data_IF_573927625361
#
_entry.id   IF_573927625361
#
_cell.length_a   1.000
_cell.length_b   1.000
_cell.length_c   1.000
_cell.angle_alpha   90.00
_cell.angle_beta   90.00
_cell.angle_gamma   90.00
#
_symmetry.space_group_name_H-M   'P 1'
#
loop_
_entity.id
_entity.type
_entity.pdbx_description
1 polymer ?
#
# COMPACT_ATOMS: atom_id res chain seq x y z
N UNK A 1 -7.01 27.44 5.42
CA UNK A 1 -8.64 26.91 5.27
C UNK A 1 -9.58 27.57 5.76
N UNK A 2 -10.45 28.38 4.87
CA UNK A 2 -11.86 29.12 5.78
C UNK A 2 -12.56 28.16 5.65
N UNK A 3 -12.98 26.99 5.12
CA UNK A 3 -14.04 26.18 4.53
C UNK A 3 -14.43 26.69 3.29
N UNK A 4 -15.30 26.16 2.64
CA UNK A 4 -15.63 25.50 1.12
C UNK A 4 -14.54 24.95 0.18
N UNK A 5 -14.82 25.18 -1.22
CA UNK A 5 -14.20 24.68 -2.21
C UNK A 5 -12.62 24.90 -1.99
N UNK A 6 -11.45 24.48 -2.04
CA UNK A 6 -10.26 25.20 -2.04
C UNK A 6 -9.79 25.10 -3.92
N UNK A 7 -9.86 26.10 -4.34
CA UNK A 7 -9.40 26.43 -5.75
C UNK A 7 -7.64 26.27 -5.56
N UNK A 8 -6.92 25.24 -6.50
CA UNK A 8 -5.33 25.38 -6.81
C UNK A 8 -4.96 26.29 -7.65
N UNK A 9 -3.48 26.87 -7.36
CA UNK A 9 -3.65 28.04 -8.23
C UNK A 9 -3.66 27.66 -9.62
N UNK A 10 -3.01 26.77 -10.27
CA UNK A 10 -3.01 27.23 -11.70
C UNK A 10 -4.43 25.81 -12.74
N UNK A 11 -4.48 24.65 -11.48
CA UNK A 11 -5.74 23.50 -12.20
C UNK A 11 -6.26 22.84 -11.19
N UNK A 12 -7.35 22.67 -11.10
CA UNK A 12 -8.25 21.90 -10.35
C UNK A 12 -8.79 22.65 -8.82
N UNK A 13 -9.45 21.75 -8.18
CA UNK A 13 -9.84 22.12 -6.86
C UNK A 13 -10.30 21.14 -6.45
N UNK A 14 -9.71 21.29 -4.95
CA UNK A 14 -10.20 20.31 -3.68
C UNK A 14 -11.59 20.71 -3.39
N UNK A 15 -12.79 19.85 -4.03
CA UNK A 15 -14.11 20.16 -3.72
C UNK A 15 -14.78 19.59 -2.54
N UNK A 16 -15.09 20.22 -1.70
CA UNK A 16 -15.92 19.62 -0.70
C UNK A 16 -17.34 18.44 -0.74
N UNK A 17 -17.52 18.87 -2.05
CA UNK A 17 -18.31 17.53 -2.38
C UNK A 17 -17.49 16.42 -2.68
N UNK A 18 -16.16 16.41 -2.93
CA UNK A 18 -15.72 14.98 -3.83
C UNK A 18 -14.99 14.72 -2.26
N UNK A 19 -14.13 15.49 -1.22
CA UNK A 19 -13.57 15.66 -0.30
C UNK A 19 -14.56 16.09 1.40
N UNK A 20 -15.70 15.35 1.45
CA UNK A 20 -16.37 16.26 2.39
C UNK A 20 -15.36 16.27 4.03
N UNK A 21 -14.74 15.17 4.35
CA UNK A 21 -13.72 15.08 5.42
C UNK A 21 -12.85 16.62 5.00
N UNK A 22 -12.40 17.12 4.49
CA UNK A 22 -11.83 18.39 4.13
C UNK A 22 -12.24 19.42 5.00
N UNK A 23 -13.63 19.76 5.54
CA UNK A 23 -14.28 20.40 6.15
C UNK A 23 -13.93 20.14 7.90
N UNK A 24 -12.83 18.98 8.35
CA UNK A 24 -12.30 18.79 9.34
C UNK A 24 -11.07 19.91 9.41
N UNK A 25 -10.66 20.49 8.52
CA UNK A 25 -9.59 21.64 8.88
C UNK A 25 -9.52 23.09 8.51
N UNK A 26 -10.91 23.09 8.56
CA UNK A 26 -11.32 24.39 8.76
C UNK A 26 -10.29 25.57 10.04
N UNK A 27 -9.50 26.50 9.64
CA UNK A 27 -9.02 27.19 10.72
C UNK A 27 -7.66 26.85 10.70
N UNK A 28 -7.24 26.01 9.63
CA UNK A 28 -5.79 25.52 9.94
C UNK A 28 -4.77 25.65 8.54
N UNK A 29 -3.81 26.28 9.09
CA UNK A 29 -3.01 26.10 7.37
C UNK A 29 -2.97 24.77 7.14
N UNK A 30 -2.91 24.63 5.57
CA UNK A 30 -2.68 23.63 4.51
C UNK A 30 -1.77 23.49 3.62
N UNK A 31 -0.95 22.87 3.62
CA UNK A 31 0.07 22.67 2.23
C UNK A 31 -0.66 21.94 1.11
N UNK A 32 -0.44 22.52 -0.38
CA UNK A 32 -1.35 21.95 -1.41
C UNK A 32 -0.61 22.17 -2.49
N UNK A 33 -0.82 21.51 -3.80
CA UNK A 33 0.01 21.59 -5.09
C UNK A 33 -0.88 22.93 -5.63
N UNK A 34 -0.37 23.08 -6.52
CA UNK A 34 -1.17 24.02 -7.73
C UNK A 34 -2.15 23.51 -8.65
N UNK A 35 -2.26 22.33 -8.56
CA UNK A 35 -2.85 21.21 -9.34
C UNK A 35 -2.43 20.81 -10.60
N UNK A 36 -1.29 20.91 -10.82
CA UNK A 36 -0.36 20.41 -12.20
C UNK A 36 0.36 19.04 -11.65
N UNK A 37 0.67 19.01 -10.16
CA UNK A 37 1.68 17.76 -9.95
C UNK A 37 1.16 17.30 -8.77
N UNK A 38 1.85 16.22 -8.21
CA UNK A 38 1.15 15.62 -6.66
C UNK A 38 2.38 16.68 -6.30
N UNK A 39 1.52 16.81 -4.57
CA UNK A 39 2.47 17.22 -3.56
C UNK A 39 3.74 16.42 -2.98
N UNK A 40 3.65 15.11 -3.15
CA UNK A 40 4.22 14.00 -2.45
C UNK A 40 4.79 14.50 -0.93
N UNK A 41 3.16 14.76 -0.12
CA UNK A 41 3.66 14.70 0.98
C UNK A 41 3.79 12.98 1.65
N UNK A 42 3.39 12.19 0.79
CA UNK A 42 3.76 10.58 0.99
C UNK A 42 4.75 10.79 -0.35
N UNK A 43 6.53 10.78 -0.08
CA UNK A 43 6.02 10.70 1.35
C UNK A 43 7.67 11.84 2.18
N UNK A 44 7.64 13.02 1.58
CA UNK A 44 8.41 14.07 1.63
C UNK A 44 8.09 14.68 2.84
N UNK A 45 7.20 14.36 3.63
CA UNK A 45 6.55 14.79 4.88
C UNK A 45 7.63 14.20 5.91
N UNK A 46 7.23 12.73 6.07
CA UNK A 46 7.75 11.91 7.18
C UNK A 46 8.88 12.28 7.19
N UNK A 47 9.82 12.22 5.58
CA UNK A 47 10.86 13.23 5.50
C UNK A 47 11.43 14.18 6.50
N UNK A 48 10.80 15.31 6.22
CA UNK A 48 10.79 16.44 7.05
C UNK A 48 10.07 15.96 8.54
N UNK A 49 9.73 15.18 8.93
CA UNK A 49 9.03 15.47 10.25
C UNK A 49 10.25 14.81 11.10
N UNK A 50 10.92 13.65 10.67
CA UNK A 50 12.43 12.97 10.80
C UNK A 50 12.75 13.73 11.04
N UNK A 51 13.53 14.43 10.22
CA UNK A 51 15.08 15.18 10.40
C UNK A 51 14.51 16.74 11.34
N UNK A 52 13.44 17.73 11.12
CA UNK A 52 13.02 17.93 11.92
C UNK A 52 13.02 17.66 13.84
N UNK A 53 12.85 16.23 13.79
CA UNK A 53 12.37 15.55 15.71
C UNK A 53 13.83 15.71 16.15
N UNK A 54 14.83 14.84 14.70
CA UNK A 54 16.06 14.59 14.94
C UNK A 54 17.15 16.64 15.58
N UNK A 55 16.77 17.28 14.74
CA UNK A 55 17.41 19.03 14.76
C UNK A 55 16.96 18.86 16.31
N UNK A 56 15.35 18.61 16.60
CA UNK A 56 14.52 18.92 17.44
C UNK A 56 15.58 18.67 19.04
N UNK A 57 16.07 17.44 18.93
CA UNK A 57 16.68 16.38 20.08
C UNK A 57 18.24 16.86 20.06
N UNK A 58 19.00 17.50 18.86
CA UNK A 58 20.62 17.50 18.75
C UNK A 58 20.54 18.87 19.95
N UNK A 59 19.03 20.26 19.55
CA UNK A 59 19.04 21.26 20.26
C UNK A 59 18.87 20.80 21.63
N UNK A 60 18.02 19.98 21.99
CA UNK A 60 17.81 19.85 23.52
C UNK A 60 18.45 18.99 24.18
N UNK A 61 19.52 19.25 24.48
CA UNK A 61 20.29 17.62 25.35
C UNK A 61 20.03 17.18 25.79
N UNK A 62 19.16 18.10 27.06
CA UNK A 62 18.54 17.93 28.07
C UNK A 62 17.22 16.88 28.15
N UNK A 63 16.49 16.36 27.02
CA UNK A 63 15.52 15.69 26.55
C UNK A 63 16.25 14.26 26.78
N UNK A 64 15.80 13.29 27.75
CA UNK A 64 16.43 11.91 27.67
C UNK A 64 15.83 10.66 26.53
N UNK A 65 16.86 10.53 25.62
CA UNK A 65 16.35 9.81 24.62
C UNK A 65 17.02 8.36 23.97
N UNK A 66 16.34 7.55 23.69
CA UNK A 66 17.56 6.44 22.99
C UNK A 66 18.29 6.65 21.85
N UNK A 67 18.78 5.84 21.56
CA UNK A 67 19.60 6.16 20.27
C UNK A 67 19.38 5.81 19.04
N UNK A 68 19.43 6.84 18.12
CA UNK A 68 17.99 6.90 17.16
C UNK A 68 19.05 6.78 15.67
N UNK A 69 18.73 5.31 15.06
CA UNK A 69 19.09 5.72 13.60
C UNK A 69 18.16 5.95 12.56
N UNK A 70 18.54 6.84 11.37
CA UNK A 70 17.66 7.37 10.33
C UNK A 70 18.42 6.98 9.60
N UNK A 71 17.20 6.40 8.48
CA UNK A 71 17.40 5.68 6.86
C UNK A 71 15.94 6.32 6.01
N UNK A 72 16.83 6.82 5.00
CA UNK A 72 15.73 7.04 4.04
C UNK A 72 15.46 6.36 2.56
N UNK A 73 14.81 5.74 2.35
CA UNK A 73 14.51 4.75 1.32
C UNK A 73 14.53 5.22 0.09
N UNK A 74 14.78 5.27 -1.04
CA UNK A 74 14.50 5.80 -2.34
C UNK A 74 13.91 4.88 -3.34
N UNK A 75 12.90 4.61 -4.18
CA UNK A 75 12.08 4.27 -4.77
C UNK A 75 10.90 3.08 -4.18
N UNK A 76 10.55 3.64 -2.73
CA UNK A 76 9.24 3.18 -2.33
C UNK A 76 8.36 2.79 -2.80
N UNK A 77 7.93 3.79 -3.31
CA UNK A 77 6.69 3.93 -4.86
C UNK A 77 6.38 2.63 -5.66
N UNK A 78 7.17 2.48 -6.08
CA UNK A 78 7.88 1.37 -6.70
C UNK A 78 7.88 -0.04 -6.59
N UNK A 79 8.22 -0.27 -5.19
CA UNK A 79 7.92 -1.22 -4.17
C UNK A 79 9.85 -1.42 -4.12
N UNK A 80 10.61 -0.95 -4.00
CA UNK A 80 12.10 -1.05 -3.98
C UNK A 80 12.39 -0.49 -3.11
N UNK A 81 12.27 0.32 -2.00
CA UNK A 81 12.90 1.10 -0.80
C UNK A 81 14.14 0.14 0.13
N UNK A 82 13.12 -0.67 0.11
CA UNK A 82 13.86 -2.11 0.96
C UNK A 82 14.96 -2.67 -0.01
N UNK A 83 15.31 -2.63 -1.39
CA UNK A 83 16.01 -3.64 -1.97
C UNK A 83 17.70 -3.64 -1.50
N UNK A 84 18.03 -2.54 -1.59
CA UNK A 84 19.42 -2.27 -1.02
C UNK A 84 19.54 -1.67 0.62
N UNK A 85 18.60 -2.25 1.28
CA UNK A 85 18.90 -1.66 2.82
C UNK A 85 20.17 -2.37 3.22
N UNK A 86 20.94 -2.14 4.11
CA UNK A 86 21.90 -2.76 4.41
C UNK A 86 21.70 -3.14 6.07
N UNK A 87 20.83 -4.11 6.73
CA UNK A 87 21.38 -3.85 8.19
C UNK A 87 22.07 -3.97 8.83
N UNK A 88 23.25 -4.19 8.45
CA UNK A 88 24.59 -4.40 9.23
C UNK A 88 24.84 -2.63 9.32
N UNK A 89 24.59 -1.94 8.31
CA UNK A 89 25.11 -0.66 8.57
C UNK A 89 23.26 0.21 8.96
N UNK A 90 22.76 -0.65 9.75
CA UNK A 90 21.27 0.12 10.49
C UNK A 90 21.42 -0.67 11.98
N UNK A 91 21.85 0.01 12.86
CA UNK A 91 22.20 -0.91 13.92
C UNK A 91 21.02 -0.93 15.30
N UNK A 92 19.78 -0.91 14.60
CA UNK A 92 18.25 -1.01 15.27
C UNK A 92 17.45 -2.43 14.89
N UNK A 93 17.15 -3.14 16.26
CA UNK A 93 16.53 -4.06 16.06
C UNK A 93 15.22 -4.19 16.14
N UNK A 94 14.44 -3.09 16.04
CA UNK A 94 13.34 -2.48 15.96
C UNK A 94 12.92 -1.12 15.35
N UNK A 95 12.39 -1.29 14.09
CA UNK A 95 11.79 0.40 13.72
C UNK A 95 10.41 0.65 13.25
N UNK A 96 10.35 2.19 13.00
CA UNK A 96 8.75 2.78 12.65
C UNK A 96 9.57 3.18 11.18
N UNK A 97 8.47 3.31 10.51
CA UNK A 97 8.41 3.70 9.00
C UNK A 97 7.58 4.90 9.58
N UNK A 98 7.50 6.69 8.85
CA UNK A 98 6.78 7.42 8.83
C UNK A 98 6.38 7.81 7.63
N UNK A 99 5.13 7.09 7.00
CA UNK A 99 4.45 7.17 5.51
C UNK A 99 3.31 7.02 5.72
N UNK A 100 2.76 7.93 4.35
CA UNK A 100 0.90 7.64 4.21
C UNK A 100 0.59 8.56 5.48
N UNK A 101 -0.71 8.18 5.41
CA UNK A 101 -1.73 8.44 6.71
C UNK A 101 -2.36 9.28 7.19
N UNK A 102 -3.99 8.99 7.43
CA UNK A 102 -4.03 10.57 8.12
C UNK A 102 -3.30 10.46 9.91
N UNK A 103 -3.92 11.70 10.56
CA UNK A 103 -3.20 12.10 12.01
C UNK A 103 -3.70 11.24 12.76
N UNK A 104 -2.94 10.30 13.85
CA UNK A 104 -3.12 9.04 14.71
C UNK A 104 -3.14 7.78 13.90
N UNK A 105 -2.69 7.84 12.42
CA UNK A 105 -3.01 6.03 12.18
C UNK A 105 -2.26 5.40 12.47
N UNK A 106 -1.56 4.30 13.24
CA UNK A 106 -0.63 3.48 12.92
C UNK A 106 -1.16 1.96 12.39
N UNK A 107 -0.09 1.25 11.67
CA UNK A 107 -0.39 0.55 11.04
C UNK A 107 0.66 -0.64 10.91
N UNK A 108 -0.17 -1.57 11.54
CA UNK A 108 0.90 -2.95 11.76
C UNK A 108 0.51 -4.30 10.71
N UNK A 109 -0.86 -3.89 10.22
CA UNK A 109 -1.03 -5.09 9.57
C UNK A 109 -1.04 -4.15 7.77
N UNK A 110 -0.45 -5.63 7.14
CA UNK A 110 -0.82 -4.79 5.31
C UNK A 110 -1.25 -6.59 4.52
N UNK A 111 -1.42 -6.22 3.66
CA UNK A 111 -1.84 -7.26 2.44
C UNK A 111 -0.79 -8.52 2.74
N UNK A 112 -0.69 -9.86 2.95
CA UNK A 112 -0.70 -10.72 1.98
C UNK A 112 -0.86 -10.73 0.19
N UNK A 113 0.75 -10.62 -0.75
CA UNK A 113 0.20 -10.29 -2.13
C UNK A 113 0.94 -11.35 -3.08
N UNK A 114 0.27 -11.56 -3.98
CA UNK A 114 0.96 -11.97 -5.01
C UNK A 114 0.75 -11.48 -6.11
N UNK A 115 1.58 -11.91 -7.42
CA UNK A 115 1.03 -11.36 -8.89
C UNK A 115 1.01 -12.46 -9.35
N UNK A 116 -0.15 -12.91 -10.67
CA UNK A 116 -0.16 -13.79 -11.81
C UNK A 116 -0.13 -13.49 -13.17
N UNK A 117 1.00 -13.93 -13.75
CA UNK A 117 0.67 -13.80 -14.78
C UNK A 117 -0.13 -15.33 -15.64
N UNK A 118 -0.64 -15.06 -16.47
CA UNK A 118 -1.89 -16.01 -16.88
C UNK A 118 -1.58 -15.68 -18.86
N UNK A 119 -0.98 -16.90 -19.34
CA UNK A 119 -0.68 -16.96 -20.44
C UNK A 119 -1.39 -17.80 -21.06
N UNK A 120 -2.76 -17.68 -22.12
CA UNK A 120 -3.92 -18.28 -22.65
C UNK A 120 -3.25 -18.93 -23.94
N UNK A 121 -3.44 -19.71 -24.86
CA UNK A 121 -3.11 -20.28 -25.92
C UNK A 121 -4.20 -20.31 -27.10
N UNK A 122 -4.32 -19.63 -27.51
CA UNK A 122 -5.19 -20.48 -28.82
C UNK A 122 -5.09 -21.05 -29.96
N UNK A 123 -5.83 -21.55 -30.93
CA UNK A 123 -5.58 -22.07 -31.93
C UNK A 123 -6.31 -21.24 -33.31
N UNK A 124 -5.49 -20.77 -33.87
CA UNK A 124 -6.17 -19.36 -34.95
C UNK A 124 -6.55 -20.43 -36.36
N UNK A 125 -7.56 -20.40 -36.92
CA UNK A 125 -8.03 -21.04 -37.82
C UNK A 125 -8.89 -19.31 -38.68
N UNK A 126 -8.54 -20.04 -40.24
CA UNK A 126 -9.39 -19.43 -41.30
C UNK A 126 -11.29 -19.17 -40.81
N UNK A 127 -11.76 -17.99 -40.30
CA UNK A 127 -12.95 -17.88 -39.90
C UNK A 127 -13.95 -18.85 -40.34
N UNK A 128 -14.14 -18.83 -41.74
CA UNK A 128 -15.03 -19.49 -42.29
C UNK A 128 -14.53 -21.01 -42.50
N UNK A 129 -13.70 -21.64 -41.82
CA UNK A 129 -13.57 -22.99 -41.90
C UNK A 129 -13.39 -23.16 -40.39
N UNK A 130 -13.74 -22.63 -39.33
CA UNK A 130 -13.29 -22.65 -38.25
C UNK A 130 -13.55 -23.50 -36.73
N UNK A 131 -15.21 -24.00 -37.77
CA UNK A 131 -16.34 -24.62 -36.68
C UNK A 131 -15.67 -25.48 -36.25
N UNK A 132 -15.85 -26.05 -34.99
CA UNK A 132 -15.24 -26.87 -33.68
C UNK A 132 -13.66 -27.23 -34.17
N UNK A 133 -13.24 -26.17 -34.28
CA UNK A 133 -11.19 -26.24 -34.94
C UNK A 133 -10.67 -24.87 -34.33
N UNK A 134 -11.18 -23.57 -34.09
CA UNK A 134 -10.75 -22.39 -33.77
C UNK A 134 -10.54 -22.34 -32.09
N UNK A 135 -9.62 -21.99 -31.24
CA UNK A 135 -9.70 -21.61 -29.90
C UNK A 135 -9.34 -20.24 -30.05
N UNK A 136 -9.95 -19.34 -29.52
CA UNK A 136 -9.81 -17.87 -29.63
C UNK A 136 -9.06 -17.65 -28.06
N UNK A 137 -7.88 -17.30 -28.58
CA UNK A 137 -7.49 -16.80 -26.76
C UNK A 137 -8.31 -16.08 -26.07
N UNK A 138 -8.51 -14.59 -26.89
CA UNK A 138 -9.59 -13.75 -26.36
C UNK A 138 -10.32 -14.15 -25.49
N UNK A 139 -11.27 -15.09 -26.38
CA UNK A 139 -12.66 -15.52 -25.56
C UNK A 139 -12.73 -16.62 -24.09
N UNK A 140 -11.48 -17.35 -24.55
CA UNK A 140 -10.99 -18.11 -23.51
C UNK A 140 -10.35 -17.35 -22.24
N UNK A 141 -9.29 -16.19 -22.43
CA UNK A 141 -8.77 -15.41 -21.71
C UNK A 141 -10.38 -14.39 -20.69
N UNK A 142 -11.21 -14.89 -21.32
CA UNK A 142 -12.63 -13.25 -20.78
C UNK A 142 -13.33 -14.97 -20.20
N UNK A 143 -13.11 -16.30 -20.49
CA UNK A 143 -13.68 -17.45 -19.38
C UNK A 143 -13.25 -17.08 -17.82
N UNK A 144 -11.86 -17.37 -18.35
CA UNK A 144 -10.87 -16.93 -17.07
C UNK A 144 -11.63 -15.99 -16.27
N UNK A 145 -11.80 -14.27 -16.51
CA UNK A 145 -11.85 -13.44 -16.18
C UNK A 145 -13.38 -13.32 -15.26
N UNK A 146 -14.23 -13.90 -16.10
CA UNK A 146 -16.06 -14.31 -15.80
C UNK A 146 -15.93 -15.06 -14.45
N UNK A 147 -15.19 -16.45 -14.53
CA UNK A 147 -15.22 -16.85 -13.47
C UNK A 147 -14.54 -16.69 -11.92
N UNK A 148 -13.81 -15.41 -12.07
CA UNK A 148 -13.48 -14.99 -10.93
C UNK A 148 -14.81 -14.04 -10.16
N UNK A 149 -14.60 -14.35 -9.04
CA UNK A 149 -15.69 -13.87 -7.84
C UNK A 149 -16.38 -12.18 -8.36
N UNK A 150 -16.94 -12.00 -8.80
CA UNK A 150 -16.92 -10.69 -8.95
C UNK A 150 -17.13 -9.70 -7.78
N UNK A 151 -17.71 -10.27 -6.75
CA UNK A 151 -18.02 -9.16 -5.68
C UNK A 151 -16.66 -9.11 -4.74
N UNK A 152 -15.47 -9.85 -5.12
CA UNK A 152 -14.26 -9.85 -4.64
C UNK A 152 -13.18 -9.34 -5.62
N UNK A 153 -13.82 -8.06 -5.84
CA UNK A 153 -12.58 -7.06 -6.72
C UNK A 153 -12.68 -5.78 -5.83
N UNK A 154 -11.40 -4.74 -6.49
CA UNK A 154 -10.95 -3.60 -5.06
C UNK A 154 -12.46 -2.62 -5.40
N UNK A 155 -13.39 -2.79 -6.71
CA UNK A 155 -14.34 -1.70 -6.61
C UNK A 155 -15.50 -2.54 -5.41
N UNK A 156 -15.29 -3.47 -4.81
CA UNK A 156 -16.29 -4.19 -4.22
C UNK A 156 -15.65 -4.51 -2.59
N UNK A 157 -14.62 -4.22 -2.13
CA UNK A 157 -14.41 -4.78 -1.44
C UNK A 157 -13.47 -3.26 -0.21
N UNK A 158 -13.38 -3.55 0.82
CA UNK A 158 -12.22 -2.56 1.96
C UNK A 158 -12.14 -3.29 3.56
N UNK A 159 -11.84 -2.21 4.16
CA UNK A 159 -10.90 -2.62 5.29
C UNK A 159 -10.20 -4.21 5.20
N UNK A 160 -10.46 -5.30 5.67
CA UNK A 160 -9.42 -6.56 5.62
C UNK A 160 -10.02 -7.42 4.35
N UNK A 161 -10.78 -6.78 3.77
CA UNK A 161 -11.44 -8.02 2.76
C UNK A 161 -10.55 -7.85 1.73
N UNK A 162 -10.41 -9.09 1.07
CA UNK A 162 -9.04 -9.36 0.15
C UNK A 162 -9.89 -9.71 -1.64
N UNK A 163 -9.10 -9.48 -2.53
CA UNK A 163 -9.64 -9.18 -3.64
C UNK A 163 -8.68 -10.09 -4.53
N UNK A 164 -9.54 -10.81 -6.01
CA UNK A 164 -8.48 -10.27 -7.06
C UNK A 164 -8.71 -9.41 -8.01
N UNK A 165 -7.59 -8.86 -8.88
CA UNK A 165 -8.02 -7.89 -9.11
C UNK A 165 -6.92 -8.02 -10.76
N UNK A 166 -7.76 -7.78 -12.05
CA UNK A 166 -6.76 -8.27 -13.39
C UNK A 166 -6.73 -6.42 -13.58
N UNK A 167 -4.90 -6.33 -13.75
CA UNK A 167 -4.76 -5.43 -14.22
C UNK A 167 -3.86 -4.83 -15.37
N UNK A 168 -4.06 -6.10 -16.55
CA UNK A 168 -3.82 -5.98 -17.64
C UNK A 168 -4.35 -7.51 -18.44
N UNK A 169 -4.40 -7.13 -19.63
CA UNK A 169 -4.68 -7.80 -20.69
C UNK A 169 -4.68 -7.46 -22.07
N UNK A 170 -3.50 -8.17 -22.79
CA UNK A 170 -2.95 -7.94 -24.01
C UNK A 170 -2.67 -9.34 -24.67
N UNK A 171 -3.13 -8.91 -26.10
CA UNK A 171 -2.92 -10.26 -27.20
C UNK A 171 -3.94 -10.02 -28.20
N UNK A 172 -3.70 -11.37 -28.86
CA UNK A 172 -5.27 -11.04 -30.02
C UNK A 172 -5.89 -13.06 -30.22
N UNK A 173 -6.37 -13.37 -31.42
CA UNK A 173 -7.13 -14.80 -30.82
C UNK A 173 -5.81 -16.09 -30.35
N UNK A 174 -4.80 -15.90 -31.27
CA UNK A 174 -3.40 -16.52 -31.48
C UNK A 174 -2.81 -16.73 -29.96
N UNK A 175 -3.04 -15.63 -29.13
CA UNK A 175 -2.45 -15.54 -27.25
C UNK A 175 -3.01 -14.71 -27.20
N UNK A 176 -2.88 -14.97 -25.66
CA UNK A 176 -3.67 -13.36 -24.72
C UNK A 176 -2.46 -13.47 -23.37
N UNK A 177 -2.06 -12.74 -22.96
CA UNK A 177 -1.23 -12.61 -21.24
C UNK A 177 -1.93 -11.63 -20.85
N UNK A 178 -2.37 -12.21 -19.64
CA UNK A 178 -3.06 -11.63 -18.27
C UNK A 178 -2.26 -11.17 -17.37
N UNK A 179 -2.14 -9.75 -17.13
CA UNK A 179 -1.79 -10.11 -15.13
C UNK A 179 -2.46 -9.77 -14.27
N UNK A 180 -2.92 -10.09 -13.18
CA UNK A 180 -3.73 -9.77 -12.24
C UNK A 180 -2.65 -10.13 -11.10
N UNK A 181 -3.60 -9.50 -9.83
CA UNK A 181 -2.98 -9.10 -8.29
C UNK A 181 -4.00 -10.02 -7.62
N UNK A 182 -3.12 -11.00 -6.36
CA UNK A 182 -4.10 -11.23 -5.44
C UNK A 182 -3.87 -10.63 -4.21
N UNK A 183 -4.63 -10.03 -3.52
CA UNK A 183 -4.48 -9.69 -1.70
C UNK A 183 -4.98 -10.23 -1.04
N UNK A 184 -5.06 -10.58 0.12
CA UNK A 184 -5.87 -11.20 1.72
C UNK A 184 -5.00 -10.42 2.72
N UNK A 185 -5.56 -10.21 3.55
CA UNK A 185 -4.59 -9.53 5.01
C UNK A 185 -4.60 -11.15 5.87
N UNK A 186 -5.32 -12.13 5.81
CA UNK A 186 -5.50 -13.30 6.66
C UNK A 186 -4.86 -14.27 5.52
N UNK A 187 -3.69 -15.06 5.93
CA UNK A 187 -2.97 -15.60 5.56
C UNK A 187 -3.30 -17.47 4.47
N UNK A 188 -4.11 -17.50 5.47
CA UNK A 188 -5.13 -19.13 5.02
C UNK A 188 -6.06 -18.66 4.31
N UNK A 189 -6.81 -17.42 4.09
CA UNK A 189 -7.50 -16.75 3.45
C UNK A 189 -7.06 -16.63 1.70
N UNK A 190 -5.72 -16.14 1.98
CA UNK A 190 -4.69 -15.85 1.12
C UNK A 190 -4.63 -16.97 0.28
N UNK A 191 -3.75 -17.66 0.94
CA UNK A 191 -3.85 -19.50 -0.02
C UNK A 191 -4.60 -20.21 -0.18
N UNK A 192 -5.93 -19.70 0.37
CA UNK A 192 -7.07 -20.39 -0.33
C UNK A 192 -7.44 -19.64 -1.64
N UNK A 193 -6.80 -18.18 -1.83
CA UNK A 193 -7.44 -17.30 -2.93
C UNK A 193 -6.04 -18.17 -3.77
N UNK A 194 -4.95 -18.17 -3.96
CA UNK A 194 -4.19 -18.82 -5.08
C UNK A 194 -4.81 -20.47 -5.31
N UNK A 195 -4.89 -20.94 -4.00
CA UNK A 195 -5.44 -22.30 -4.75
C UNK A 195 -6.97 -22.53 -5.51
N UNK A 196 -7.70 -21.27 -5.37
CA UNK A 196 -8.90 -21.31 -5.99
C UNK A 196 -8.51 -20.97 -7.63
N UNK A 197 -7.30 -20.10 -7.85
CA UNK A 197 -6.96 -19.51 -9.22
C UNK A 197 -6.13 -20.74 -9.96
N UNK A 198 -5.46 -21.35 -9.31
CA UNK A 198 -4.88 -22.70 -9.54
C UNK A 198 -6.15 -23.71 -10.50
N UNK A 199 -6.88 -24.50 -9.58
CA UNK A 199 -7.90 -24.82 -9.63
C UNK A 199 -8.81 -24.53 -10.59
N UNK A 200 -8.90 -23.15 -10.97
CA UNK A 200 -9.69 -22.50 -11.84
C UNK A 200 -9.10 -22.46 -13.15
N UNK A 201 -7.35 -22.61 -13.16
CA UNK A 201 -7.03 -22.95 -14.58
C UNK A 201 -6.69 -24.32 -14.75
N UNK A 202 -6.40 -25.63 -13.77
CA UNK A 202 -6.78 -27.13 -14.04
C UNK A 202 -8.50 -27.35 -14.78
N UNK A 203 -9.38 -26.66 -14.14
CA UNK A 203 -10.52 -26.90 -14.68
C UNK A 203 -10.41 -26.33 -16.50
N UNK A 204 -9.94 -24.98 -16.28
CA UNK A 204 -10.18 -24.94 -18.00
C UNK A 204 -9.19 -25.61 -18.73
N UNK A 205 -8.34 -26.29 -18.43
CA UNK A 205 -6.94 -26.63 -19.25
C UNK A 205 -7.87 -28.43 -19.38
N UNK A 206 -8.55 -28.45 -18.46
CA UNK A 206 -9.37 -29.93 -18.34
C UNK A 206 -10.47 -30.27 -19.45
N UNK A 207 -10.91 -28.99 -19.80
CA UNK A 207 -12.13 -28.37 -20.48
C UNK A 207 -11.23 -28.25 -22.20
N UNK A 208 -10.40 -27.33 -22.24
CA UNK A 208 -9.54 -27.32 -23.49
C UNK A 208 -8.65 -27.25 -24.01
N UNK A 209 -7.75 -28.16 -23.34
CA UNK A 209 -7.16 -28.84 -23.47
C UNK A 209 -5.52 -28.35 -22.72
N UNK A 210 -4.69 -29.28 -22.19
CA UNK A 210 -3.38 -28.96 -21.53
C UNK A 210 -2.75 -27.89 -22.10
N UNK A 211 -2.03 -27.10 -21.44
CA UNK A 211 -1.18 -26.39 -21.59
C UNK A 211 -1.77 -25.23 -22.82
N UNK A 212 -3.46 -25.29 -22.69
CA UNK A 212 -4.10 -24.00 -23.13
C UNK A 212 -3.76 -22.62 -22.48
N UNK A 213 -3.80 -22.91 -20.95
CA UNK A 213 -3.79 -21.85 -19.54
C UNK A 213 -2.47 -22.45 -19.30
N UNK A 214 -1.46 -21.63 -19.13
CA UNK A 214 -0.05 -21.36 -18.23
C UNK A 214 -0.25 -20.20 -16.98
N UNK A 215 -0.39 -21.08 -16.10
CA UNK A 215 0.02 -19.87 -14.53
C UNK A 215 1.36 -19.35 -14.18
N UNK A 216 1.65 -18.70 -14.02
CA UNK A 216 2.56 -18.30 -12.86
C UNK A 216 2.22 -17.41 -11.89
N UNK A 217 2.48 -17.60 -10.90
CA UNK A 217 2.22 -16.95 -9.72
C UNK A 217 3.27 -16.80 -8.88
N UNK A 218 3.76 -15.32 -8.26
CA UNK A 218 4.44 -15.74 -7.24
C UNK A 218 3.93 -14.52 -6.10
N UNK A 219 4.95 -15.29 -5.40
CA UNK A 219 4.62 -14.22 -3.81
C UNK A 219 5.24 -13.16 -3.79
N UNK A 220 4.47 -11.65 -3.61
CA UNK A 220 5.32 -10.41 -3.77
C UNK A 220 5.87 -10.18 -2.04
N UNK A 221 4.99 -10.10 -1.62
CA UNK A 221 4.97 -9.86 0.13
C UNK A 221 4.08 -10.09 1.23
N UNK A 222 4.39 -10.26 2.48
CA UNK A 222 3.29 -11.02 3.53
C UNK A 222 3.15 -9.66 4.63
N UNK A 223 1.88 -9.87 4.82
CA UNK A 223 1.14 -9.27 6.05
C UNK A 223 2.59 -9.42 7.51
N UNK A 224 2.69 -8.18 7.51
CA UNK A 224 4.20 -7.86 8.81
C UNK A 224 3.30 -8.20 10.16
N UNK A 225 2.56 -8.15 10.55
CA UNK A 225 1.46 -8.98 11.51
C UNK A 225 2.36 -9.56 12.22
N UNK A 226 2.76 -10.83 11.51
CA UNK A 226 3.25 -12.00 12.36
C UNK A 226 4.50 -12.01 12.83
N UNK A 227 5.02 -10.68 12.27
CA UNK A 227 6.67 -10.23 12.25
C UNK A 227 6.69 -9.25 14.16
N UNK A 228 5.58 -8.56 13.68
CA UNK A 228 4.79 -7.06 14.31
C UNK A 228 4.45 -8.01 16.26
N UNK A 229 3.44 -9.17 15.60
CA UNK A 229 2.79 -9.98 17.34
C UNK A 229 3.88 -9.63 18.05
N UNK A 230 4.92 -10.29 18.08
CA UNK A 230 5.97 -10.43 19.53
C UNK A 230 6.44 -9.39 19.94
N UNK A 231 6.13 -8.59 19.27
CA UNK A 231 6.68 -6.91 19.61
C UNK A 231 5.67 -5.91 19.60
N UNK A 232 4.60 -6.11 20.36
CA UNK A 232 3.73 -5.21 20.52
C UNK A 232 3.59 -3.75 21.12
N UNK A 233 4.77 -4.43 22.22
CA UNK A 233 5.50 -2.71 22.85
C UNK A 233 5.66 -2.01 21.78
N UNK A 234 5.86 -2.13 20.36
CA UNK A 234 5.63 -1.31 20.05
C UNK A 234 4.33 0.24 19.23
N UNK A 235 3.89 -0.62 18.97
CA UNK A 235 2.27 0.00 18.92
C UNK A 235 1.74 0.04 20.12
N UNK A 236 2.27 -0.24 21.26
CA UNK A 236 1.38 0.53 22.71
C UNK A 236 2.70 1.98 23.26
N UNK A 237 3.84 1.70 22.71
CA UNK A 237 4.60 2.70 22.72
C UNK A 237 3.96 4.12 21.81
N UNK A 238 3.75 3.84 20.55
CA UNK A 238 3.15 4.47 19.32
C UNK A 238 1.83 4.87 19.81
N UNK A 239 1.17 4.26 20.67
CA UNK A 239 -0.08 5.05 21.22
C UNK A 239 0.31 6.34 22.25
N UNK A 240 0.64 5.68 23.35
CA UNK A 240 1.44 6.37 24.35
C UNK A 240 1.99 7.70 24.10
N UNK A 241 2.42 8.01 22.96
CA UNK A 241 3.49 8.92 22.29
C UNK A 241 2.34 9.86 21.36
N UNK A 242 1.50 9.27 21.15
CA UNK A 242 0.65 10.24 20.18
C UNK A 242 -0.52 10.87 21.54
N UNK A 243 -1.02 10.15 21.95
CA UNK A 243 -1.31 10.50 23.32
C UNK A 243 -1.42 11.08 23.86
N UNK A 244 0.39 11.42 24.69
CA UNK A 244 1.02 12.19 24.88
C UNK A 244 0.75 14.05 24.95
N UNK A 245 0.56 13.76 23.39
CA UNK A 245 0.69 15.15 22.30
C UNK A 245 -0.84 15.44 22.31
N UNK A 246 -1.75 14.71 22.63
CA UNK A 246 -3.34 15.03 22.39
C UNK A 246 -3.41 14.63 20.80
N UNK A 247 -3.21 13.28 20.21
CA UNK A 247 -3.50 13.11 19.21
C UNK A 247 -3.92 11.74 19.52
N UNK A 248 -4.80 11.40 19.12
CA UNK A 248 -6.22 10.00 19.10
C UNK A 248 -5.10 9.05 18.23
N UNK A 249 -4.72 7.41 18.92
CA UNK A 249 -4.48 6.79 18.23
C UNK A 249 -5.17 5.83 17.52
N UNK A 250 -5.23 5.85 16.07
CA UNK A 250 -6.24 4.18 15.07
C UNK A 250 -5.83 3.67 14.47
N UNK A 251 -5.97 2.19 15.44
CA UNK A 251 -5.28 1.44 14.25
C UNK A 251 -6.04 1.15 13.32
N UNK A 252 -5.12 0.92 11.99
CA UNK A 252 -6.03 0.75 10.52
C UNK A 252 -5.35 -0.49 9.52
N UNK A 253 -5.72 -0.49 8.88
CA UNK A 253 -4.69 -2.03 8.01
C UNK A 253 -4.32 -1.81 6.65
N UNK A 254 -3.35 -1.43 6.44
CA UNK A 254 -2.56 -1.03 4.87
C UNK A 254 -3.63 -2.16 4.22
N UNK A 255 -3.71 -1.13 2.78
CA UNK A 255 -4.59 -2.26 2.00
C UNK A 255 -3.51 -2.10 0.74
N UNK A 256 -2.32 -2.17 0.83
CA UNK A 256 -1.19 -2.33 -0.01
C UNK A 256 0.41 -2.97 0.64
N UNK A 257 1.35 -2.75 -0.27
CA UNK A 257 2.50 -2.86 1.06
C UNK A 257 3.63 -1.68 1.07
N UNK A 258 4.21 -1.60 2.05
CA UNK A 258 5.41 -0.60 2.81
C UNK A 258 6.51 -1.43 2.87
N UNK A 259 7.28 -0.76 2.86
CA UNK A 259 8.90 -0.54 3.61
C UNK A 259 8.64 -1.42 4.68
N UNK A 260 7.97 -0.78 5.29
CA UNK A 260 7.87 -1.70 6.94
C UNK A 260 7.83 -2.87 6.64
N UNK A 261 6.34 -3.60 5.95
CA UNK A 261 6.48 -5.21 5.75
C UNK A 261 7.64 -5.70 5.10
N UNK A 262 8.58 -5.44 4.35
CA UNK A 262 9.48 -5.68 3.73
C UNK A 262 10.35 -5.49 4.77
N UNK A 263 11.28 -4.46 5.73
CA UNK A 263 11.83 -4.89 6.73
C UNK A 263 11.69 -5.70 7.51
N UNK A 264 10.32 -6.19 8.17
CA UNK A 264 10.06 -7.31 8.82
C UNK A 264 10.31 -8.23 8.51
N UNK A 265 10.13 -8.67 7.11
CA UNK A 265 9.93 -9.98 6.55
C UNK A 265 11.70 -10.68 5.97
N UNK A 266 11.66 -9.76 5.53
CA UNK A 266 13.24 -9.93 4.38
C UNK A 266 14.51 -9.51 5.54
N UNK A 267 14.10 -8.75 6.63
CA UNK A 267 15.27 -8.42 7.55
C UNK A 267 15.21 -8.67 9.18
N UNK A 268 14.55 -9.03 9.18
CA UNK A 268 13.88 -9.33 10.78
C UNK A 268 13.57 -8.04 11.52
N UNK A 269 13.63 -7.08 10.94
CA UNK A 269 13.43 -6.28 11.92
C UNK A 269 12.13 -5.46 11.95
N UNK A 270 11.07 -5.75 12.74
CA UNK A 270 9.91 -5.28 13.32
C UNK A 270 9.78 -3.86 12.89
N UNK A 271 8.61 -3.50 12.35
CA UNK A 271 8.64 -2.26 11.37
C UNK A 271 6.97 -1.42 11.50
N UNK A 272 6.66 -1.55 12.15
CA UNK A 272 5.10 -0.79 12.12
C UNK A 272 5.27 0.45 11.29
N UNK A 273 4.13 0.73 10.66
CA UNK A 273 4.03 2.18 9.72
C UNK A 273 3.32 3.39 11.10
N UNK A 274 3.70 4.49 11.14
CA UNK A 274 3.39 5.62 11.63
C UNK A 274 2.83 6.65 10.40
N UNK A 275 1.54 7.50 10.77
CA UNK A 275 1.32 8.74 9.55
C UNK A 275 2.19 9.86 9.53
N UNK A 276 1.98 10.71 8.31
CA UNK A 276 2.80 11.88 8.03
C UNK A 276 1.06 12.78 8.92
N UNK A 277 0.26 12.35 8.51
CA UNK A 277 -1.21 13.11 9.01
C UNK A 277 -1.45 14.09 7.88
N UNK A 278 -1.23 13.01 6.24
CA UNK A 278 -1.47 14.04 4.90
C UNK A 278 -3.16 13.10 4.58
N UNK A 279 -3.34 14.02 3.47
CA UNK A 279 -4.63 13.15 3.17
C UNK A 279 -4.29 13.24 1.43
N UNK A 280 -5.48 12.42 0.56
CA UNK A 280 -5.72 12.18 -0.92
C UNK A 280 -4.39 12.08 -1.48
N UNK A 281 -3.40 11.14 -1.22
CA UNK A 281 -2.14 10.55 -1.75
C UNK A 281 -2.24 10.44 -2.90
N UNK A 282 -0.88 10.35 -3.25
CA UNK A 282 -1.05 9.72 -5.08
C UNK A 282 -1.96 10.71 -6.17
N UNK A 283 -1.78 11.80 -5.62
CA UNK A 283 -3.12 12.32 -6.70
C UNK A 283 -3.06 13.94 -6.40
N UNK A 284 -3.27 14.85 -7.55
CA UNK A 284 -3.26 16.30 -7.47
C UNK A 284 -3.87 17.16 -6.40
N UNK A 285 -4.95 16.33 -5.61
CA UNK A 285 -5.48 16.47 -4.50
C UNK A 285 -5.04 16.11 -2.95
N UNK A 286 -3.96 15.84 -3.09
CA UNK A 286 -3.28 15.57 -1.84
C UNK A 286 -2.55 16.58 -1.31
N UNK A 287 -3.01 17.21 -0.12
CA UNK A 287 -2.70 17.75 0.91
C UNK A 287 -1.88 17.68 2.09
N UNK A 288 -1.39 18.82 2.60
CA UNK A 288 -1.21 18.38 4.65
C UNK A 288 -1.40 19.41 5.30
N UNK A 289 -2.18 19.45 6.45
CA UNK A 289 -2.02 19.90 7.25
C UNK A 289 -0.89 20.32 7.75
N UNK A 290 -0.26 21.59 7.97
CA UNK A 290 0.74 22.11 9.15
C UNK A 290 0.67 21.70 10.30
N UNK A 291 0.02 21.93 10.81
CA UNK A 291 -0.57 21.66 12.53
C UNK A 291 -0.95 20.41 12.58
N UNK A 292 -0.57 18.84 11.26
CA UNK A 292 -0.19 17.97 11.60
C UNK A 292 0.97 17.30 11.73
N UNK A 293 1.92 17.88 10.54
CA UNK A 293 3.33 17.65 10.60
C UNK A 293 3.90 18.31 12.18
N UNK A 294 3.55 19.03 12.36
CA UNK A 294 3.56 19.73 13.93
C UNK A 294 4.07 18.29 14.92
N UNK A 295 2.31 18.30 14.79
CA UNK A 295 2.08 17.01 15.61
C UNK A 295 2.71 15.55 15.59
N UNK A 296 3.08 15.20 14.50
CA UNK A 296 3.80 13.66 14.40
C UNK A 296 5.20 14.56 14.30
N UNK A 297 6.22 15.45 14.30
CA UNK A 297 7.02 15.80 14.92
C UNK A 297 7.22 15.41 16.82
N UNK A 298 6.32 16.20 17.29
CA UNK A 298 6.11 15.97 18.69
C UNK A 298 5.76 14.31 19.20
N UNK A 299 4.90 14.12 18.21
CA UNK A 299 4.58 12.35 18.44
C UNK A 299 6.66 11.75 17.84
N UNK A 300 7.12 12.08 17.36
CA UNK A 300 8.68 11.22 16.88
C UNK A 300 9.36 11.38 18.56
N UNK A 301 9.53 12.83 18.78
CA UNK A 301 10.07 13.03 19.88
C UNK A 301 9.62 12.18 21.28
N UNK A 302 8.06 12.23 21.46
CA UNK A 302 7.76 11.75 22.84
C UNK A 302 8.08 10.14 22.41
N UNK A 303 8.08 9.40 21.01
CA UNK A 303 8.67 7.89 20.76
C UNK A 303 9.89 7.70 21.25
N UNK A 304 10.57 8.41 21.11
CA UNK A 304 12.14 7.87 21.25
C UNK A 304 13.07 8.26 22.47
N UNK A 305 11.88 8.84 23.43
CA UNK A 305 12.04 9.56 25.17
C UNK A 305 11.84 7.49 26.12
N UNK A 306 11.14 6.91 25.10
CA UNK A 306 10.63 5.85 26.19
C UNK A 306 11.93 5.03 26.86
#
# INVERSE_FOLDING_TARGET
YQGGDLPLKKAGCLKVKDFPFLERYIGQELIVTDGTTLLGADDKAGVAEIVTACEYLLAHPEVPHRAIAVCFTPDEEVGKGADHFDPEKFPARVAYTVDGGELGEIEYENFNAAAVTLTVEGVNIHPGSAKNKMKNAILLANQFISLLPAAEAPAHTEGYEGFYHVTDLAGNESQVVLHAIIRDHDLEKFNARKAFVERLVDYLNARWGQGTFRLEMRDSYYNMKEKIRPHMELIENAKAAMEAVGVEPVIVPIRGGTDGARLSWERDIPCPNLCTGGANFHGVHEFIPVPSMEKMVQVLVELVKA
#
